data_IF_391518667225
#
_entry.id   IF_391518667225
#
_cell.length_a   1.000
_cell.length_b   1.000
_cell.length_c   1.000
_cell.angle_alpha   90.00
_cell.angle_beta   90.00
_cell.angle_gamma   90.00
#
_symmetry.space_group_name_H-M   'P 1'
#
loop_
_entity.id
_entity.type
_entity.pdbx_description
1 polymer ?
#
# COMPACT_ATOMS: atom_id res chain seq x y z
N UNK A 1 12.78 12.83 -4.09
CA UNK A 1 12.65 12.41 -5.24
C UNK A 1 12.94 12.95 -6.78
N UNK A 2 12.79 13.42 -7.16
CA UNK A 2 13.88 14.36 -7.89
C UNK A 2 15.32 14.98 -6.96
N UNK A 3 16.23 14.56 -8.28
CA UNK A 3 17.64 14.36 -7.91
C UNK A 3 18.14 13.52 -7.20
N UNK A 4 17.53 12.23 -6.57
CA UNK A 4 17.92 11.53 -5.62
C UNK A 4 18.82 10.77 -6.19
N UNK A 5 18.84 10.90 -7.80
CA UNK A 5 19.57 9.50 -8.18
C UNK A 5 18.84 8.62 -8.87
N UNK A 6 17.61 8.79 -8.27
CA UNK A 6 16.62 7.32 -8.76
C UNK A 6 15.98 7.11 -9.81
N UNK A 7 16.13 8.43 -10.32
CA UNK A 7 15.46 8.77 -11.97
C UNK A 7 16.32 7.84 -13.00
N UNK A 8 18.07 7.92 -12.15
CA UNK A 8 19.09 7.44 -13.85
C UNK A 8 18.58 5.58 -13.68
N UNK A 9 18.96 5.54 -11.99
CA UNK A 9 18.89 3.66 -11.86
C UNK A 9 17.71 3.43 -12.45
N UNK A 10 16.27 4.00 -12.43
CA UNK A 10 15.41 3.36 -12.89
C UNK A 10 15.00 3.57 -14.19
N UNK A 11 15.70 4.84 -14.97
CA UNK A 11 15.68 4.83 -16.45
C UNK A 11 16.47 3.83 -17.36
N UNK A 12 17.35 2.66 -16.46
CA UNK A 12 18.02 1.91 -17.33
C UNK A 12 17.00 0.72 -17.67
N UNK A 13 16.10 0.46 -16.39
CA UNK A 13 14.87 -0.26 -16.36
C UNK A 13 13.75 -0.53 -16.90
N UNK A 14 13.38 0.90 -17.10
CA UNK A 14 11.79 1.52 -17.58
C UNK A 14 11.98 2.81 -18.13
N UNK A 15 10.90 2.64 -19.06
CA UNK A 15 11.03 3.89 -20.30
C UNK A 15 10.40 5.00 -18.89
N UNK A 16 9.84 6.31 -19.29
CA UNK A 16 8.88 7.63 -18.31
C UNK A 16 9.03 7.50 -17.04
N UNK A 17 10.08 6.58 -16.48
CA UNK A 17 10.62 7.26 -15.01
C UNK A 17 10.49 8.80 -14.48
N UNK A 18 11.15 9.63 -15.81
CA UNK A 18 11.34 10.81 -14.72
C UNK A 18 9.80 11.89 -14.70
N UNK A 19 9.25 11.20 -15.70
CA UNK A 19 7.61 11.98 -15.32
C UNK A 19 6.86 11.16 -14.17
N UNK A 20 7.18 10.07 -14.24
CA UNK A 20 6.81 9.06 -12.52
C UNK A 20 7.09 10.03 -11.56
N UNK A 21 8.57 10.33 -11.21
CA UNK A 21 8.87 11.19 -10.19
C UNK A 21 8.73 12.25 -9.63
N UNK A 22 7.77 12.68 -11.01
CA UNK A 22 7.80 14.86 -10.75
C UNK A 22 6.93 14.27 -10.03
N UNK A 23 6.58 13.45 -8.84
CA UNK A 23 5.30 14.12 -8.14
C UNK A 23 4.29 14.31 -7.99
N UNK A 24 3.60 14.95 -9.23
CA UNK A 24 2.71 15.89 -9.74
C UNK A 24 1.63 15.05 -10.31
N UNK A 25 1.75 13.74 -10.57
CA UNK A 25 0.86 12.83 -11.08
C UNK A 25 0.99 11.52 -9.72
N UNK A 26 0.03 11.92 -8.44
CA UNK A 26 0.09 10.33 -8.12
C UNK A 26 0.02 9.06 -8.33
N UNK A 27 -1.13 8.24 -9.22
CA UNK A 27 -1.07 7.11 -9.50
C UNK A 27 0.36 7.12 -10.60
N UNK A 28 1.23 7.62 -10.85
CA UNK A 28 2.21 7.54 -11.63
C UNK A 28 3.50 7.22 -10.36
N UNK A 29 3.62 8.17 -9.22
CA UNK A 29 4.37 8.02 -8.28
C UNK A 29 4.01 6.61 -7.49
N UNK A 30 3.37 6.17 -7.39
CA UNK A 30 2.21 4.84 -6.76
C UNK A 30 3.26 3.50 -7.31
N UNK A 31 2.84 3.69 -8.77
CA UNK A 31 3.62 2.66 -9.96
C UNK A 31 4.84 2.69 -9.75
N UNK A 32 6.27 4.05 -9.29
CA UNK A 32 7.00 4.26 -9.44
C UNK A 32 7.32 3.45 -7.99
N UNK A 33 6.63 3.69 -7.07
CA UNK A 33 7.47 3.20 -5.73
C UNK A 33 7.25 1.26 -6.00
N UNK A 34 6.38 1.13 -6.27
CA UNK A 34 6.25 -0.37 -6.99
C UNK A 34 7.60 -1.40 -7.60
N UNK A 35 7.67 -0.98 -8.77
CA UNK A 35 9.13 -0.78 -9.71
C UNK A 35 10.28 -0.92 -8.71
N UNK A 36 10.24 -0.13 -7.99
CA UNK A 36 11.14 0.33 -6.87
C UNK A 36 11.75 -1.37 -6.41
N UNK A 37 10.49 -1.52 -5.66
CA UNK A 37 10.15 -2.24 -4.41
C UNK A 37 10.50 -3.52 -5.27
N UNK A 38 10.15 -4.20 -6.44
CA UNK A 38 10.15 -4.84 -6.79
C UNK A 38 11.34 -5.59 -7.87
N UNK A 39 12.30 -4.34 -7.96
CA UNK A 39 13.91 -4.51 -8.69
C UNK A 39 14.58 -4.93 -7.50
N UNK A 40 13.96 -4.32 -6.40
CA UNK A 40 14.99 -4.84 -4.89
C UNK A 40 14.81 -5.37 -3.74
N UNK A 41 13.41 -6.35 -4.39
CA UNK A 41 13.07 -7.97 -4.07
C UNK A 41 13.71 -8.82 -4.98
N UNK A 42 14.01 -8.46 -6.50
CA UNK A 42 14.17 -9.67 -7.63
C UNK A 42 15.85 -10.24 -7.00
N UNK A 43 16.34 -10.09 -6.60
CA UNK A 43 17.71 -10.41 -6.16
C UNK A 43 17.24 -11.44 -5.00
N UNK A 44 16.67 -11.15 -4.25
CA UNK A 44 15.79 -11.89 -2.86
C UNK A 44 15.07 -12.95 -3.37
N UNK A 45 13.85 -13.08 -4.59
CA UNK A 45 13.48 -13.54 -4.85
C UNK A 45 14.08 -14.66 -5.69
N UNK A 46 14.72 -14.39 -6.29
CA UNK A 46 15.81 -15.48 -7.42
C UNK A 46 16.92 -16.20 -6.76
N UNK A 47 17.04 -15.82 -5.75
CA UNK A 47 17.72 -16.62 -4.63
C UNK A 47 17.47 -17.27 -3.83
N UNK A 48 16.27 -17.09 -3.15
CA UNK A 48 15.02 -18.09 -2.51
C UNK A 48 13.66 -18.54 -2.78
N UNK A 49 13.35 -19.97 -2.44
CA UNK A 49 12.48 -20.25 -3.06
C UNK A 49 11.02 -19.86 -1.87
N UNK A 50 10.44 -18.29 -2.11
CA UNK A 50 9.45 -17.73 -1.47
C UNK A 50 8.18 -18.40 -1.78
N UNK A 51 7.60 -18.99 -0.85
CA UNK A 51 6.21 -19.95 -1.16
C UNK A 51 4.88 -18.54 -0.31
N UNK A 52 6.00 -18.01 0.38
CA UNK A 52 4.46 -17.12 0.87
C UNK A 52 4.54 -15.87 1.35
N UNK A 53 3.85 -15.42 1.41
CA UNK A 53 4.14 -14.00 2.25
C UNK A 53 4.82 -14.10 3.41
N UNK A 54 4.62 -14.81 4.26
CA UNK A 54 5.24 -15.06 5.56
C UNK A 54 6.62 -15.37 5.47
N UNK A 55 6.97 -15.48 4.31
CA UNK A 55 8.52 -16.32 3.96
C UNK A 55 9.41 -14.92 3.71
N UNK A 56 8.49 -14.55 2.61
CA UNK A 56 9.57 -13.26 2.67
C UNK A 56 9.47 -11.89 3.58
N UNK A 57 8.15 -11.70 4.56
CA UNK A 57 8.56 -10.99 5.46
C UNK A 57 9.53 -11.36 6.77
N UNK A 58 9.49 -12.62 7.10
CA UNK A 58 10.80 -13.37 7.67
C UNK A 58 12.08 -13.06 7.44
N UNK A 59 12.35 -13.11 6.26
CA UNK A 59 13.41 -13.14 5.50
C UNK A 59 14.00 -11.53 5.42
N UNK A 60 13.14 -10.62 5.12
CA UNK A 60 12.98 -9.01 5.40
C UNK A 60 13.72 -8.60 6.59
N UNK A 61 12.99 -9.29 7.70
CA UNK A 61 13.28 -9.13 9.22
C UNK A 61 14.25 -9.59 9.92
N UNK A 62 14.53 -10.46 9.20
CA UNK A 62 16.28 -11.03 9.24
C UNK A 62 17.28 -10.14 8.64
N UNK A 63 17.27 -9.61 7.31
CA UNK A 63 17.96 -8.90 6.67
C UNK A 63 18.17 -7.35 7.38
N UNK A 64 16.76 -6.85 8.00
CA UNK A 64 16.87 -5.59 8.24
C UNK A 64 17.31 -5.52 9.70
N UNK A 65 17.63 -6.82 10.81
CA UNK A 65 18.28 -7.24 11.69
C UNK A 65 19.93 -7.22 11.77
N UNK A 66 20.41 -7.32 10.48
CA UNK A 66 21.47 -6.88 10.27
C UNK A 66 22.56 -5.75 9.81
N UNK A 67 21.47 -5.08 9.23
CA UNK A 67 21.93 -3.37 9.39
C UNK A 67 20.69 -2.45 9.52
N UNK A 68 21.27 -1.46 10.02
CA UNK A 68 20.33 0.13 9.84
C UNK A 68 19.82 0.63 8.70
N UNK A 69 20.67 0.65 7.48
CA UNK A 69 20.21 1.08 6.77
C UNK A 69 18.82 0.33 6.24
N UNK A 70 18.94 -1.49 5.53
CA UNK A 70 18.38 -2.35 5.35
C UNK A 70 16.91 -2.76 6.20
N UNK A 71 17.30 -2.15 7.59
CA UNK A 71 15.87 -2.05 8.37
C UNK A 71 14.99 -0.12 8.10
N UNK A 72 16.14 0.66 6.98
CA UNK A 72 15.37 1.90 7.07
C UNK A 72 14.60 2.01 5.71
N UNK A 73 15.25 0.74 4.52
CA UNK A 73 14.52 0.02 3.26
C UNK A 73 13.45 -0.74 3.38
N UNK A 74 13.12 -1.46 4.54
CA UNK A 74 12.47 -2.60 4.90
C UNK A 74 11.34 -1.77 5.38
N UNK A 75 11.15 -1.11 6.34
CA UNK A 75 10.24 -0.34 6.97
C UNK A 75 9.66 0.99 6.70
N UNK A 76 10.19 1.71 6.14
CA UNK A 76 9.84 2.86 5.49
C UNK A 76 9.65 2.51 3.31
N UNK A 77 10.01 1.95 2.80
CA UNK A 77 9.86 1.80 2.02
C UNK A 77 9.07 0.61 1.51
N UNK A 78 9.66 -0.94 1.62
CA UNK A 78 8.76 -2.22 1.22
C UNK A 78 8.04 -2.40 1.91
N UNK A 79 7.60 -2.70 3.12
CA UNK A 79 6.38 -2.60 4.44
C UNK A 79 5.39 -1.28 3.74
N UNK A 80 5.25 -0.39 3.04
CA UNK A 80 4.64 0.67 3.16
C UNK A 80 3.75 0.74 1.59
N UNK A 81 4.58 0.13 0.78
CA UNK A 81 4.12 -0.39 -0.88
C UNK A 81 3.13 -1.48 -0.48
N UNK A 82 3.81 -2.54 0.35
CA UNK A 82 2.84 -3.75 0.40
C UNK A 82 1.65 -3.52 0.84
N UNK A 83 1.76 -2.67 2.52
CA UNK A 83 0.16 -2.02 2.80
C UNK A 83 -0.56 -1.61 2.23
N UNK A 84 -0.12 -0.30 1.13
CA UNK A 84 -0.40 0.44 0.46
C UNK A 84 -1.39 -0.54 -0.85
N UNK A 85 -0.69 -1.34 -1.53
CA UNK A 85 -1.01 -2.66 -2.38
C UNK A 85 -2.51 -3.55 -1.73
N UNK A 86 -2.23 -3.85 -0.14
CA UNK A 86 -3.07 -4.28 0.23
C UNK A 86 -4.11 -3.85 -0.12
N UNK A 87 -4.72 -2.23 0.79
CA UNK A 87 -5.49 -1.08 0.96
C UNK A 87 -6.36 -0.98 -0.75
N UNK A 88 -5.35 -0.85 -1.49
CA UNK A 88 -5.99 -0.46 -3.19
C UNK A 88 -6.79 -2.19 -3.62
N UNK A 89 -5.85 -3.03 -3.28
CA UNK A 89 -6.76 -4.53 -3.81
C UNK A 89 -7.83 -4.46 -3.07
N UNK A 90 -8.04 -4.28 -1.68
CA UNK A 90 -9.48 -4.47 -0.68
C UNK A 90 -10.22 -3.31 -1.50
N UNK A 91 -10.49 -2.18 -1.47
CA UNK A 91 -10.81 -1.17 -2.40
C UNK A 91 -11.59 -1.90 -3.51
N UNK A 92 -10.86 -2.16 -4.28
CA UNK A 92 -11.51 -3.32 -5.92
C UNK A 92 -11.64 -4.25 -5.82
N UNK A 93 -11.93 -4.92 -4.39
CA UNK A 93 -12.17 -5.69 -4.55
C UNK A 93 -13.59 -6.22 -3.83
N UNK A 94 -13.67 -4.96 -2.78
CA UNK A 94 -14.68 -4.81 -1.87
C UNK A 94 -14.15 -6.03 -0.57
N UNK A 95 -13.04 -6.30 -0.16
CA UNK A 95 -13.28 -6.64 1.24
C UNK A 95 -12.91 -6.17 2.03
N UNK A 96 -13.56 -6.43 2.88
CA UNK A 96 -13.78 -5.67 4.25
C UNK A 96 -13.08 -6.19 4.90
N UNK A 97 -12.73 -6.92 5.47
CA UNK A 97 -11.64 -7.25 6.69
C UNK A 97 -10.73 -6.88 5.82
N UNK A 98 -9.93 -7.05 4.71
CA UNK A 98 -8.80 -6.78 4.19
C UNK A 98 -8.45 -5.40 4.02
N UNK A 99 -9.69 -4.47 4.24
CA UNK A 99 -9.96 -2.77 4.33
C UNK A 99 -9.21 -2.24 5.86
N UNK A 100 -9.72 -3.01 6.45
CA UNK A 100 -9.77 -2.40 7.86
C UNK A 100 -8.45 -3.28 8.19
N UNK A 101 -7.91 -3.93 7.97
CA UNK A 101 -5.93 -4.50 8.19
C UNK A 101 -5.42 -3.88 7.80
N UNK A 102 -5.21 -3.34 6.33
CA UNK A 102 -4.72 -2.38 5.80
C UNK A 102 -4.53 -1.17 6.10
N UNK A 103 -6.13 -0.60 6.67
CA UNK A 103 -6.15 0.57 7.45
C UNK A 103 -5.21 0.75 8.54
N UNK A 104 -5.55 0.12 9.88
CA UNK A 104 -4.66 -0.52 10.76
C UNK A 104 -3.28 -0.17 10.49
N UNK A 105 -2.99 -1.31 9.91
CA UNK A 105 -1.57 -1.39 9.32
C UNK A 105 -0.81 -0.10 8.82
N UNK A 106 -1.50 0.91 8.02
CA UNK A 106 -1.18 2.09 7.57
C UNK A 106 -1.03 2.88 8.96
N UNK A 107 -1.86 3.15 9.65
CA UNK A 107 -1.71 4.14 11.08
C UNK A 107 -0.50 4.65 11.68
N UNK A 108 0.39 3.52 11.91
CA UNK A 108 2.11 3.70 12.49
C UNK A 108 2.71 4.14 11.67
N UNK A 109 1.96 4.69 9.66
CA UNK A 109 2.98 5.46 9.25
C UNK A 109 2.91 7.02 9.32
N UNK A 110 0.70 7.41 9.01
CA UNK A 110 0.44 7.80 9.53
C UNK A 110 1.03 9.02 11.23
N UNK A 111 1.38 8.44 11.88
CA UNK A 111 2.07 8.98 13.00
C UNK A 111 3.77 9.11 13.02
N UNK A 112 3.86 8.40 12.03
CA UNK A 112 5.32 8.74 12.08
C UNK A 112 5.82 9.59 10.66
N UNK A 113 4.92 9.94 10.11
CA UNK A 113 5.16 11.24 9.37
C UNK A 113 4.75 12.39 9.18
N UNK A 114 4.10 12.42 10.69
CA UNK A 114 3.56 13.96 11.06
C UNK A 114 2.17 14.30 10.90
N UNK A 115 1.97 13.22 9.95
CA UNK A 115 0.25 13.20 9.65
C UNK A 115 -0.97 13.01 10.62
N UNK A 116 -0.96 13.73 11.95
CA UNK A 116 -1.54 13.62 13.05
C UNK A 116 -3.34 13.58 13.14
N UNK A 117 -3.43 14.24 11.57
CA UNK A 117 -4.75 14.33 11.58
C UNK A 117 -5.63 13.36 11.27
N UNK A 118 -4.97 12.88 10.35
CA UNK A 118 -5.03 11.48 9.42
C UNK A 118 -4.62 10.33 10.32
N UNK A 119 -4.34 10.50 11.42
CA UNK A 119 -3.99 9.21 12.63
C UNK A 119 -5.09 9.51 13.16
N UNK A 120 -5.73 10.49 13.94
CA UNK A 120 -6.43 11.18 14.55
C UNK A 120 -7.66 9.86 14.40
N UNK A 121 -8.10 11.15 12.77
CA UNK A 121 -9.54 10.43 12.72
C UNK A 121 -9.66 9.26 11.76
N UNK A 122 -8.40 8.75 11.54
CA UNK A 122 -8.06 7.24 10.99
C UNK A 122 -7.89 6.33 12.32
N UNK A 123 -7.87 6.42 13.42
CA UNK A 123 -8.23 5.55 14.63
C UNK A 123 -9.95 5.66 14.98
N UNK A 124 -10.42 6.77 15.22
CA UNK A 124 -11.80 7.28 15.06
C UNK A 124 -12.88 6.13 13.89
N UNK A 125 -12.47 6.72 13.26
CA UNK A 125 -12.88 5.68 11.62
C UNK A 125 -12.48 4.22 12.18
N UNK A 126 -11.38 3.94 12.24
CA UNK A 126 -11.33 2.12 12.85
C UNK A 126 -12.60 1.73 13.89
N UNK A 127 -12.73 2.59 14.99
CA UNK A 127 -13.37 2.54 15.82
C UNK A 127 -15.24 2.40 15.28
N UNK A 128 -15.55 3.36 14.73
CA UNK A 128 -16.52 3.38 14.26
C UNK A 128 -16.67 2.52 13.33
N UNK A 129 -15.53 1.56 12.32
CA UNK A 129 -16.21 0.88 11.70
C UNK A 129 -16.32 -0.32 12.53
N UNK A 130 -15.62 -1.00 13.38
CA UNK A 130 -16.30 -2.28 14.25
C UNK A 130 -17.62 -2.17 14.68
N UNK A 131 -17.68 -0.85 14.91
CA UNK A 131 -19.43 -0.64 16.01
C UNK A 131 -20.04 -0.63 14.88
N UNK A 132 -19.72 -0.60 13.47
CA UNK A 132 -20.98 -0.71 12.37
C UNK A 132 -22.72 -2.09 12.85
N UNK A 133 -23.57 -1.28 12.52
CA UNK A 133 -25.00 -1.92 12.21
C UNK A 133 -24.93 -3.02 11.38
N UNK A 134 -25.42 -4.44 11.96
CA UNK A 134 -25.59 -5.74 11.43
C UNK A 134 -25.89 -5.22 10.05
N UNK A 135 -26.92 -4.66 9.54
CA UNK A 135 -27.31 -4.74 8.27
C UNK A 135 -26.51 -3.93 7.47
N UNK A 136 -25.67 -2.86 8.14
CA UNK A 136 -24.70 -2.01 7.13
C UNK A 136 -23.82 -2.85 6.89
N UNK A 137 -23.01 -3.35 8.02
CA UNK A 137 -22.14 -4.78 8.40
C UNK A 137 -22.05 -5.85 6.64
N UNK A 138 -23.27 -6.40 7.02
CA UNK A 138 -23.41 -7.24 5.80
C UNK A 138 -23.29 -6.69 4.21
N UNK A 139 -23.82 -5.41 3.99
CA UNK A 139 -23.67 -4.95 3.06
C UNK A 139 -22.36 -4.50 2.52
N UNK A 140 -20.82 -4.14 3.53
CA UNK A 140 -20.03 -4.06 3.43
C UNK A 140 -19.23 -5.10 3.50
N UNK A 141 -19.50 -6.45 4.05
CA UNK A 141 -19.11 -7.79 3.33
C UNK A 141 -19.27 -8.26 2.28
N UNK A 142 -20.35 -7.75 1.41
CA UNK A 142 -20.81 -8.12 0.21
C UNK A 142 -20.15 -7.10 -0.72
N UNK A 143 -19.11 -6.13 -0.53
CA UNK A 143 -18.78 -5.74 -1.16
C UNK A 143 -19.62 -4.31 -1.76
N UNK A 144 -20.69 -4.26 -1.38
CA UNK A 144 -21.65 -3.19 -2.02
C UNK A 144 -20.69 -1.76 -1.57
N UNK A 145 -19.61 -1.71 -1.02
CA UNK A 145 -19.13 -0.25 -0.62
C UNK A 145 -18.60 0.36 -2.05
N UNK A 146 -18.32 -0.64 -2.90
CA UNK A 146 -16.90 -0.28 -3.83
C UNK A 146 -17.43 0.25 -5.20
N UNK A 147 -16.97 1.24 -5.48
CA UNK A 147 -17.50 1.55 -6.93
C UNK A 147 -17.17 1.27 -8.06
N UNK A 148 -18.05 0.29 -8.60
CA UNK A 148 -18.29 -0.60 -9.40
C UNK A 148 -18.90 0.35 -10.63
N UNK A 149 -17.75 0.73 -11.86
CA UNK A 149 -18.48 1.50 -13.11
C UNK A 149 -18.46 0.02 -13.70
N UNK A 150 -20.24 0.15 -13.81
CA UNK A 150 -21.48 -0.68 -14.50
C UNK A 150 -21.28 0.45 -15.95
N UNK A 151 -21.71 0.41 -17.30
CA UNK A 151 -21.65 0.85 -18.06
C UNK A 151 -23.07 1.38 -17.97
N UNK A 152 -23.26 2.84 -17.88
CA UNK A 152 -24.11 3.75 -17.27
C UNK A 152 -25.06 3.90 -15.75
N UNK A 153 -24.40 3.00 -14.98
CA UNK A 153 -24.17 3.38 -12.99
C UNK A 153 -23.10 3.75 -12.81
N UNK A 154 -22.81 4.43 -12.02
CA UNK A 154 -22.34 5.13 -10.88
C UNK A 154 -22.29 5.04 -9.69
N UNK A 155 -22.26 3.89 -9.28
CA UNK A 155 -22.65 3.61 -7.57
C UNK A 155 -22.22 4.74 -6.64
N UNK A 156 -21.38 5.51 -7.29
CA UNK A 156 -21.32 6.91 -6.65
C UNK A 156 -22.29 7.95 -6.08
N UNK A 157 -23.54 7.68 -6.80
CA UNK A 157 -24.60 8.30 -6.55
C UNK A 157 -25.78 7.21 -5.99
N UNK A 158 -25.57 6.77 -4.87
CA UNK A 158 -26.56 6.15 -3.90
C UNK A 158 -27.76 7.40 -4.18
N UNK A 159 -28.65 7.35 -5.04
CA UNK A 159 -30.19 7.72 -5.09
C UNK A 159 -30.52 7.21 -3.92
#
# INVERSE_FOLDING_TARGET
MAESGLAEVMSAVFGGVPKMLSGKKFPQNVRALQLVVEEVLRSIIEQTPITSKHDLMSILEELASRSKTTKLWVDILIKPVFIMMMFIRAEREGDWPLHLEAFTLMMPYFYAAGHVHYARYGLFYLRSMEALPTKVLDLFMKGERVLRHIPGIWSDMCT
#
